data_IF_080674667122
#
_entry.id   IF_080674667122
#
_cell.length_a   1.000
_cell.length_b   1.000
_cell.length_c   1.000
_cell.angle_alpha   90.00
_cell.angle_beta   90.00
_cell.angle_gamma   90.00
#
_symmetry.space_group_name_H-M   'P 1'
#
loop_
_entity.id
_entity.type
_entity.pdbx_description
1 polymer ?
#
# COMPACT_ATOMS: atom_id res chain seq x y z
N UNK A 1 55.64 -6.56 53.04
CA UNK A 1 54.77 -5.69 53.26
C UNK A 1 53.54 -5.93 53.31
N UNK A 2 52.44 -6.04 53.82
CA UNK A 2 51.00 -5.37 54.08
C UNK A 2 50.56 -4.53 52.70
N UNK A 3 49.30 -4.58 52.17
CA UNK A 3 47.93 -5.52 52.66
C UNK A 3 46.90 -5.05 51.71
N UNK A 4 46.21 -5.41 50.85
CA UNK A 4 45.03 -5.53 51.98
C UNK A 4 44.01 -6.54 50.79
N UNK A 5 43.20 -7.37 51.08
CA UNK A 5 41.70 -8.36 50.68
C UNK A 5 40.71 -7.60 50.64
N UNK A 6 39.81 -8.05 49.64
CA UNK A 6 38.05 -7.36 50.16
C UNK A 6 37.48 -8.85 49.34
N UNK A 7 36.66 -10.05 49.72
CA UNK A 7 35.71 -10.88 49.69
C UNK A 7 34.59 -10.01 50.29
N UNK A 8 33.33 -10.58 49.38
CA UNK A 8 32.06 -10.45 49.42
C UNK A 8 31.12 -11.15 48.17
N UNK A 9 31.04 -12.54 48.77
CA UNK A 9 29.82 -13.35 49.36
C UNK A 9 28.83 -13.61 48.76
N UNK A 10 28.66 -14.97 48.84
CA UNK A 10 27.37 -15.63 47.97
C UNK A 10 26.60 -16.44 48.82
N UNK A 11 25.07 -15.85 48.84
CA UNK A 11 24.48 -16.96 49.82
C UNK A 11 23.96 -18.09 49.28
N UNK A 12 24.12 -19.25 49.89
CA UNK A 12 23.19 -20.55 49.47
C UNK A 12 22.15 -20.48 50.51
N UNK A 13 20.68 -20.99 50.63
CA UNK A 13 20.38 -22.39 50.75
C UNK A 13 18.89 -22.64 50.58
N UNK A 14 18.50 -23.83 50.17
CA UNK A 14 17.11 -24.70 50.73
C UNK A 14 16.07 -24.56 49.63
N UNK A 15 16.11 -26.16 49.32
CA UNK A 15 14.96 -26.60 48.82
C UNK A 15 14.48 -27.20 49.56
N UNK A 16 12.85 -26.94 49.67
CA UNK A 16 11.30 -27.90 50.68
C UNK A 16 10.17 -27.62 49.68
N UNK A 17 9.18 -28.64 49.76
CA UNK A 17 8.60 -29.66 48.28
C UNK A 17 6.78 -28.70 48.76
N UNK A 18 6.29 -28.86 47.55
CA UNK A 18 4.71 -28.52 47.71
C UNK A 18 4.37 -27.65 45.81
N UNK A 19 4.26 -28.90 45.29
CA UNK A 19 3.17 -28.38 44.06
C UNK A 19 1.58 -27.82 44.14
N UNK A 20 1.06 -27.22 43.21
CA UNK A 20 0.95 -28.11 41.94
C UNK A 20 0.75 -26.77 40.56
N UNK A 21 0.76 -27.51 39.16
CA UNK A 21 1.47 -26.96 38.17
C UNK A 21 0.42 -25.75 37.80
N UNK A 22 1.23 -24.50 36.87
CA UNK A 22 0.87 -23.62 36.42
C UNK A 22 1.47 -23.78 34.97
N UNK A 23 0.48 -23.43 34.14
CA UNK A 23 0.92 -23.75 32.40
C UNK A 23 1.49 -22.15 32.05
N UNK A 24 2.45 -22.79 32.07
CA UNK A 24 3.17 -21.24 31.24
C UNK A 24 2.82 -20.38 29.89
N UNK A 25 2.32 -19.24 30.79
CA UNK A 25 2.01 -18.09 29.63
C UNK A 25 3.20 -17.57 29.02
N UNK A 26 3.95 -17.91 28.08
CA UNK A 26 5.06 -16.98 27.08
C UNK A 26 4.40 -15.76 26.53
N UNK A 27 4.37 -14.72 28.08
CA UNK A 27 4.46 -13.25 26.89
C UNK A 27 5.73 -12.77 26.76
N UNK A 28 5.88 -12.87 25.61
CA UNK A 28 6.82 -12.15 24.36
C UNK A 28 6.74 -10.76 24.90
N UNK A 29 7.20 -10.20 25.96
CA UNK A 29 7.77 -8.62 25.96
C UNK A 29 8.89 -8.50 24.85
N UNK A 30 8.34 -8.24 23.97
CA UNK A 30 9.45 -7.39 22.43
C UNK A 30 9.35 -6.33 23.58
N UNK A 31 10.59 -5.58 23.89
CA UNK A 31 10.82 -4.21 24.13
C UNK A 31 11.43 -3.71 22.68
N UNK A 32 10.79 -3.43 22.07
CA UNK A 32 11.02 -2.49 20.84
C UNK A 32 11.67 -1.14 21.22
N UNK A 33 12.94 -1.01 21.73
CA UNK A 33 13.77 -0.19 22.51
C UNK A 33 13.68 1.37 20.70
N UNK A 34 12.66 1.91 20.63
CA UNK A 34 13.29 2.83 19.34
C UNK A 34 14.27 3.48 19.84
N UNK A 35 15.20 3.48 18.81
CA UNK A 35 16.42 3.90 19.33
C UNK A 35 15.67 5.78 18.23
N UNK A 36 15.76 6.06 19.01
CA UNK A 36 15.15 7.99 19.02
C UNK A 36 16.50 8.44 18.41
N UNK A 37 16.72 8.45 17.72
CA UNK A 37 17.78 9.42 16.71
C UNK A 37 16.91 10.81 16.87
N UNK A 38 17.72 11.61 17.71
CA UNK A 38 17.63 13.13 17.82
C UNK A 38 17.64 13.61 16.37
N UNK A 39 17.25 14.68 15.47
CA UNK A 39 17.88 15.44 14.18
C UNK A 39 19.34 16.06 15.04
N UNK A 40 20.35 16.00 14.56
CA UNK A 40 21.53 16.96 14.47
C UNK A 40 20.74 18.19 14.29
N UNK A 41 20.63 19.02 14.65
CA UNK A 41 20.67 20.32 14.84
C UNK A 41 22.12 20.75 14.75
N UNK A 42 22.73 21.01 13.46
CA UNK A 42 24.21 21.53 13.40
C UNK A 42 24.06 23.16 13.66
N UNK A 43 24.95 24.09 14.39
CA UNK A 43 24.54 25.58 14.35
C UNK A 43 25.63 26.17 13.78
N UNK A 44 25.55 25.30 12.18
CA UNK A 44 26.00 25.67 10.89
C UNK A 44 25.32 26.93 10.22
N UNK A 45 24.30 27.39 10.28
CA UNK A 45 23.34 28.39 9.94
C UNK A 45 23.43 30.03 10.28
N UNK A 46 23.75 29.63 12.27
CA UNK A 46 24.04 30.88 12.63
C UNK A 46 24.61 31.45 12.08
N UNK A 47 26.06 31.45 11.81
CA UNK A 47 27.40 31.82 11.56
C UNK A 47 26.93 32.34 9.66
N UNK A 48 26.60 31.90 9.13
CA UNK A 48 26.27 32.53 7.82
C UNK A 48 25.39 33.69 7.37
N UNK A 49 24.94 33.84 7.98
CA UNK A 49 23.69 34.96 8.60
C UNK A 49 24.15 36.30 8.55
N UNK A 50 25.58 36.13 9.74
CA UNK A 50 26.25 37.46 10.29
C UNK A 50 27.17 38.09 9.34
N UNK A 51 27.24 37.72 7.97
CA UNK A 51 28.36 37.77 7.39
C UNK A 51 28.15 38.44 5.78
N UNK A 52 26.91 38.02 5.59
CA UNK A 52 25.89 38.47 4.22
C UNK A 52 25.18 39.79 4.63
N UNK A 53 24.75 40.11 6.07
CA UNK A 53 24.34 41.83 5.98
C UNK A 53 25.77 42.88 6.12
N UNK A 54 26.66 42.54 6.30
CA UNK A 54 27.77 43.70 6.05
C UNK A 54 28.45 44.31 4.80
N UNK A 55 27.97 43.37 3.00
CA UNK A 55 28.20 43.84 2.20
C UNK A 55 27.19 44.76 1.04
N UNK A 56 26.14 45.09 1.49
CA UNK A 56 25.22 45.61 0.64
C UNK A 56 24.59 46.87 1.21
N UNK A 57 25.89 47.68 1.15
CA UNK A 57 25.71 49.51 1.75
C UNK A 57 26.28 50.04 0.85
N UNK A 58 26.21 50.38 -0.65
CA UNK A 58 26.49 51.06 -1.59
C UNK A 58 26.25 50.86 -3.01
N UNK A 59 24.51 51.06 -3.30
CA UNK A 59 23.89 51.18 -4.25
C UNK A 59 22.83 52.35 -4.35
N UNK A 60 23.41 53.70 -5.42
CA UNK A 60 22.80 54.76 -5.56
C UNK A 60 21.43 54.75 -5.84
N UNK A 61 20.84 56.11 -5.22
CA UNK A 61 19.86 56.46 -5.01
C UNK A 61 19.19 56.96 -6.58
N UNK A 62 18.74 56.20 -6.89
CA UNK A 62 17.84 56.93 -8.48
C UNK A 62 16.09 57.18 -7.90
N UNK A 63 15.77 58.28 -7.69
CA UNK A 63 14.11 57.95 -7.65
C UNK A 63 13.45 58.32 -9.07
N UNK A 64 13.27 56.52 -9.04
CA UNK A 64 11.95 57.24 -10.19
C UNK A 64 10.53 57.10 -8.92
N UNK A 65 10.11 58.16 -9.11
CA UNK A 65 9.24 58.02 -8.96
C UNK A 65 7.61 57.46 -9.30
N UNK A 66 7.01 55.95 -8.39
CA UNK A 66 6.50 55.23 -9.17
C UNK A 66 5.74 55.53 -7.69
N UNK A 67 4.06 55.74 -8.53
CA UNK A 67 2.52 55.80 -7.87
C UNK A 67 2.67 54.80 -7.14
N UNK A 68 2.53 54.76 -5.86
CA UNK A 68 2.19 53.69 -5.15
C UNK A 68 0.70 53.36 -5.42
N UNK A 69 1.03 51.81 -5.84
CA UNK A 69 -0.45 51.37 -6.07
C UNK A 69 -1.66 51.32 -5.37
N UNK A 70 -2.96 51.94 -5.22
CA UNK A 70 -3.65 52.11 -4.28
C UNK A 70 -4.01 51.24 -3.23
N UNK A 71 -3.65 50.19 -3.32
CA UNK A 71 -3.25 49.18 -1.67
C UNK A 71 -2.70 49.08 -1.29
N UNK A 72 -1.23 50.01 -1.07
CA UNK A 72 -0.18 50.18 -0.41
C UNK A 72 -0.32 51.96 0.43
N UNK A 73 -1.37 52.33 0.46
CA UNK A 73 -1.64 53.22 1.11
C UNK A 73 -1.87 52.38 2.77
N UNK A 74 -1.57 52.34 3.40
CA UNK A 74 -1.88 51.80 4.49
C UNK A 74 -3.26 51.74 5.20
N UNK A 75 -4.13 51.11 4.71
CA UNK A 75 -5.32 51.48 5.51
C UNK A 75 -5.28 51.04 7.18
N UNK A 76 -6.07 51.98 7.21
CA UNK A 76 -6.15 52.09 8.78
C UNK A 76 -6.24 50.48 9.64
N UNK A 77 -5.54 49.57 11.07
CA UNK A 77 -5.65 47.75 10.78
C UNK A 77 -7.02 48.01 11.46
N UNK A 78 -8.05 46.90 11.02
CA UNK A 78 -9.28 46.42 11.91
C UNK A 78 -8.77 46.49 13.00
N UNK A 79 -9.98 46.93 14.30
CA UNK A 79 -9.82 46.33 15.73
C UNK A 79 -9.90 44.79 15.77
N UNK A 80 -9.14 44.52 16.62
CA UNK A 80 -9.26 42.76 17.13
C UNK A 80 -10.60 42.06 17.35
N UNK A 81 -11.58 43.04 17.34
CA UNK A 81 -13.48 42.79 17.32
C UNK A 81 -13.43 42.22 15.77
N UNK A 82 -12.86 42.78 14.84
CA UNK A 82 -13.38 43.12 13.26
C UNK A 82 -12.40 42.02 12.54
N UNK A 83 -12.19 41.08 13.76
CA UNK A 83 -11.20 39.98 12.62
C UNK A 83 -11.76 39.27 12.44
N UNK A 84 -12.15 38.40 10.88
CA UNK A 84 -12.53 37.40 10.56
C UNK A 84 -12.39 36.59 9.60
N UNK A 85 -12.46 35.29 9.92
CA UNK A 85 -11.30 34.26 8.70
C UNK A 85 -12.42 34.87 7.34
N UNK A 86 -13.14 34.12 7.62
CA UNK A 86 -14.20 34.79 5.95
C UNK A 86 -13.61 35.61 5.05
N UNK A 87 -12.74 36.66 5.47
CA UNK A 87 -12.09 37.76 4.75
C UNK A 87 -10.77 37.66 4.29
N UNK A 88 -10.11 36.61 5.33
CA UNK A 88 -9.17 36.11 4.75
C UNK A 88 -9.52 35.28 3.57
N UNK A 89 -9.96 34.25 3.21
CA UNK A 89 -10.67 33.77 2.19
C UNK A 89 -10.88 34.38 1.18
N UNK A 90 -11.56 35.31 1.32
CA UNK A 90 -11.89 36.59 0.18
C UNK A 90 -11.00 37.77 -0.24
N UNK A 91 -10.20 37.44 0.73
CA UNK A 91 -8.66 38.69 -0.15
C UNK A 91 -7.66 37.86 -1.11
N UNK A 92 -7.94 35.77 -0.58
CA UNK A 92 -7.16 35.12 -1.47
C UNK A 92 -8.20 35.05 -2.81
N UNK A 93 -9.98 35.14 -2.63
CA UNK A 93 -9.86 35.01 -4.02
C UNK A 93 -10.34 35.73 -4.55
N UNK A 94 -9.75 36.84 -4.49
CA UNK A 94 -9.80 38.51 -5.11
C UNK A 94 -8.15 38.23 -5.61
N UNK A 95 -7.13 37.70 -5.55
CA UNK A 95 -5.94 37.26 -5.69
C UNK A 95 -4.93 38.84 -4.87
N UNK A 96 -5.62 39.23 -3.96
CA UNK A 96 -4.82 40.13 -2.97
C UNK A 96 -3.81 39.54 -2.21
N UNK A 97 -3.16 38.50 -2.80
CA UNK A 97 -2.17 37.50 -1.55
C UNK A 97 -1.54 38.72 -0.76
N UNK A 98 -0.78 40.10 -1.24
CA UNK A 98 0.05 40.47 0.30
C UNK A 98 -1.02 41.20 1.22
N UNK A 99 -1.77 41.44 1.02
CA UNK A 99 -3.07 42.15 1.91
C UNK A 99 -3.79 40.84 2.82
N UNK A 100 -3.77 40.05 1.91
CA UNK A 100 -4.23 38.68 3.09
C UNK A 100 -3.10 38.23 3.34
N UNK A 101 -1.72 38.25 3.25
CA UNK A 101 -0.64 37.63 4.23
C UNK A 101 -0.17 38.46 5.60
N UNK A 102 -0.40 39.85 4.95
CA UNK A 102 -0.86 40.65 6.03
C UNK A 102 -1.82 40.35 7.25
N UNK A 103 -3.06 40.48 7.01
CA UNK A 103 -4.17 40.09 7.57
C UNK A 103 -4.27 38.69 8.53
N UNK A 104 -3.37 37.36 7.10
CA UNK A 104 -3.07 36.44 7.94
C UNK A 104 -2.43 36.54 9.28
N UNK A 105 -1.06 37.38 9.12
CA UNK A 105 -0.02 37.70 10.18
C UNK A 105 -1.19 38.46 11.76
N UNK A 106 -2.35 39.02 11.15
CA UNK A 106 -2.98 39.72 12.19
C UNK A 106 -3.96 38.68 13.16
N UNK A 107 -4.79 37.71 12.32
CA UNK A 107 -5.37 36.71 12.72
C UNK A 107 -4.39 35.62 13.32
N UNK A 108 -3.38 35.66 13.31
CA UNK A 108 -2.29 34.25 13.65
C UNK A 108 -2.05 35.10 15.04
N UNK A 109 -1.82 36.79 15.39
CA UNK A 109 -1.58 37.39 16.47
C UNK A 109 -2.73 37.50 17.84
N UNK A 110 -3.53 37.92 17.02
CA UNK A 110 -5.05 37.55 17.64
C UNK A 110 -5.57 35.88 18.39
N UNK A 111 -4.20 34.96 17.75
CA UNK A 111 -5.30 33.37 18.07
C UNK A 111 -6.40 33.42 17.60
N UNK A 112 -6.69 33.91 16.18
CA UNK A 112 -8.45 33.30 15.91
C UNK A 112 -8.04 32.35 14.84
N UNK A 113 -8.91 31.08 15.07
CA UNK A 113 -8.65 29.99 13.92
C UNK A 113 -9.17 30.11 12.42
N UNK A 114 -8.49 29.76 12.03
CA UNK A 114 -8.62 30.06 10.42
C UNK A 114 -8.75 28.29 9.88
N UNK A 115 -10.16 28.43 9.70
CA UNK A 115 -10.30 26.99 8.95
C UNK A 115 -10.09 26.80 7.72
N UNK A 116 -9.77 25.32 7.29
CA UNK A 116 -9.09 25.37 6.38
C UNK A 116 -9.55 25.52 4.98
N UNK A 117 -9.22 26.20 4.17
CA UNK A 117 -9.89 26.32 2.71
C UNK A 117 -9.39 25.74 1.03
N UNK A 118 -10.14 25.49 0.20
CA UNK A 118 -9.38 25.20 -0.97
C UNK A 118 -8.78 26.35 -1.65
N UNK A 119 -9.53 27.28 -1.13
CA UNK A 119 -8.83 28.80 -2.29
C UNK A 119 -7.64 29.26 -1.59
N UNK A 120 -6.54 28.67 -0.38
CA UNK A 120 -5.64 29.20 0.16
C UNK A 120 -4.59 28.38 -0.77
N UNK A 121 -4.82 27.16 -1.23
CA UNK A 121 -4.03 26.70 -2.88
C UNK A 121 -3.66 27.61 -3.49
N UNK A 122 -4.42 28.55 -4.03
CA UNK A 122 -4.37 29.25 -4.62
C UNK A 122 -3.17 30.53 -4.17
N UNK A 123 -2.95 30.88 -3.16
CA UNK A 123 -2.28 31.82 -2.45
C UNK A 123 -1.21 31.15 -2.21
N UNK A 124 -0.97 29.84 -2.08
CA UNK A 124 0.54 29.05 -2.11
C UNK A 124 0.96 28.64 -3.24
N UNK A 125 0.06 28.92 -4.64
CA UNK A 125 0.53 29.22 -5.57
C UNK A 125 1.18 30.32 -5.72
N UNK A 126 0.21 31.29 -5.62
CA UNK A 126 1.31 32.66 -6.19
C UNK A 126 2.64 33.49 -5.27
N UNK A 127 2.49 32.76 -4.21
CA UNK A 127 3.99 32.12 -3.02
C UNK A 127 4.91 31.43 -4.21
N UNK A 128 4.80 30.90 -4.58
CA UNK A 128 5.97 30.28 -6.11
C UNK A 128 6.23 30.95 -6.76
N UNK A 129 5.65 31.62 -7.22
CA UNK A 129 5.51 32.63 -8.54
C UNK A 129 6.53 34.00 -8.45
N UNK A 130 6.42 34.62 -6.59
CA UNK A 130 7.63 34.94 -6.57
C UNK A 130 8.87 34.97 -6.04
N UNK A 131 9.34 35.08 -7.29
CA UNK A 131 11.05 34.16 -7.68
C UNK A 131 11.86 35.10 -7.03
N UNK A 132 11.47 35.61 -6.58
CA UNK A 132 13.25 36.86 -5.40
C UNK A 132 12.72 36.57 -3.99
N UNK A 133 11.92 36.38 -3.19
CA UNK A 133 11.66 36.28 -1.96
C UNK A 133 12.52 35.28 -1.01
N UNK A 134 13.58 35.98 -0.24
CA UNK A 134 14.16 35.24 0.83
C UNK A 134 13.45 33.76 1.50
N UNK A 135 11.78 34.22 1.82
CA UNK A 135 10.73 33.53 2.52
C UNK A 135 9.96 32.87 1.98
N UNK A 136 10.11 32.56 0.59
CA UNK A 136 9.52 32.02 -0.16
C UNK A 136 9.08 30.20 0.01
N UNK A 137 9.56 29.75 0.85
CA UNK A 137 9.38 28.27 1.60
C UNK A 137 8.83 29.08 3.01
N UNK A 138 8.53 29.55 3.37
CA UNK A 138 7.69 30.11 4.73
C UNK A 138 6.41 30.61 4.24
N UNK A 139 6.06 31.38 2.94
CA UNK A 139 4.95 32.10 2.98
C UNK A 139 4.27 30.81 2.20
N UNK A 140 5.06 29.86 1.06
CA UNK A 140 4.73 28.74 0.60
C UNK A 140 4.05 28.08 1.97
N UNK A 141 4.82 27.32 2.69
CA UNK A 141 4.70 26.34 3.98
C UNK A 141 3.08 26.84 4.76
N UNK A 142 2.92 28.30 4.70
CA UNK A 142 1.72 28.61 5.76
C UNK A 142 1.06 28.80 4.96
N UNK A 143 0.57 29.50 3.50
CA UNK A 143 -0.74 29.06 2.56
C UNK A 143 -1.27 27.39 3.08
N UNK A 144 -0.33 26.53 2.34
CA UNK A 144 -0.44 25.29 2.04
C UNK A 144 -0.75 24.38 3.15
N UNK A 145 -0.25 24.93 4.48
CA UNK A 145 -0.97 24.48 5.57
C UNK A 145 -2.45 24.61 6.15
N UNK A 146 -3.18 25.16 5.55
CA UNK A 146 -4.67 25.77 5.17
C UNK A 146 -5.46 25.37 4.64
N UNK A 147 -4.52 24.56 3.57
CA UNK A 147 -5.50 23.66 2.55
C UNK A 147 -6.39 22.58 3.90
N UNK A 148 -7.21 22.02 2.50
CA UNK A 148 -7.94 21.17 3.58
C UNK A 148 -6.85 19.55 3.38
N UNK A 149 -7.16 18.83 4.27
CA UNK A 149 -6.67 17.51 4.23
C UNK A 149 -7.38 16.53 3.01
N UNK A 150 -6.38 15.63 2.05
CA UNK A 150 -6.53 14.55 1.56
C UNK A 150 -8.02 15.23 0.55
N UNK A 151 -8.48 15.86 0.16
CA UNK A 151 -9.58 16.30 -0.55
C UNK A 151 -9.58 16.24 -1.96
N UNK A 152 -10.60 14.96 -2.21
CA UNK A 152 -10.42 14.30 -3.97
C UNK A 152 -10.57 15.58 -4.73
N UNK A 153 -11.43 16.85 -4.51
CA UNK A 153 -11.64 17.66 -5.37
C UNK A 153 -10.54 18.47 -5.76
N UNK A 154 -9.73 18.47 -5.17
CA UNK A 154 -8.20 19.55 -5.16
C UNK A 154 -7.43 19.44 -6.04
N UNK A 155 -7.07 20.12 -7.08
CA UNK A 155 -6.18 20.09 -8.17
C UNK A 155 -4.92 20.97 -7.68
N UNK A 156 -4.05 19.50 -7.39
CA UNK A 156 -2.88 19.89 -6.46
C UNK A 156 -1.48 20.08 -8.13
N UNK A 157 -2.07 19.98 -9.34
CA UNK A 157 -1.37 19.67 -10.21
C UNK A 157 -0.86 20.99 -11.19
N UNK A 158 -0.98 22.42 -10.42
CA UNK A 158 -0.87 23.99 -10.92
C UNK A 158 0.74 23.98 -10.16
N UNK A 159 0.31 23.43 -8.42
CA UNK A 159 1.51 23.54 -7.53
C UNK A 159 2.80 22.91 -8.01
N UNK A 160 2.19 21.72 -8.73
CA UNK A 160 3.61 20.56 -9.35
C UNK A 160 3.81 21.16 -10.41
N UNK A 161 3.48 21.61 -11.37
CA UNK A 161 3.87 22.21 -12.39
C UNK A 161 4.81 23.30 -12.17
N UNK A 162 4.24 24.21 -11.37
CA UNK A 162 5.05 25.39 -10.91
C UNK A 162 6.68 24.97 -9.68
N UNK A 163 6.11 23.91 -9.27
CA UNK A 163 7.48 23.44 -8.85
C UNK A 163 8.46 22.70 -9.82
N UNK A 164 7.69 21.58 -10.58
CA UNK A 164 8.64 20.54 -11.09
C UNK A 164 8.98 20.91 -12.49
N UNK A 165 7.89 21.55 -13.08
CA UNK A 165 8.46 21.92 -14.70
C UNK A 165 9.40 23.33 -14.96
N UNK A 166 8.63 24.19 -14.24
CA UNK A 166 8.36 25.86 -14.06
C UNK A 166 10.29 26.07 -13.89
N UNK A 167 11.27 26.65 -14.26
CA UNK A 167 12.56 26.73 -13.59
C UNK A 167 13.52 25.73 -13.98
N UNK A 168 14.52 25.69 -12.84
CA UNK A 168 15.90 24.79 -12.52
C UNK A 168 15.18 24.22 -11.73
N UNK A 169 14.79 22.68 -11.38
CA UNK A 169 14.10 21.88 -10.24
C UNK A 169 15.23 21.91 -9.09
N UNK A 170 16.72 22.02 -9.58
CA UNK A 170 17.75 21.79 -8.78
C UNK A 170 17.66 22.64 -7.79
N UNK A 171 17.49 24.29 -8.20
CA UNK A 171 17.36 25.84 -6.87
C UNK A 171 16.20 25.30 -6.29
N UNK A 172 15.08 24.39 -7.06
CA UNK A 172 13.91 24.58 -6.04
C UNK A 172 13.72 23.39 -5.58
N UNK A 173 15.22 22.06 -5.09
CA UNK A 173 14.66 21.22 -4.22
C UNK A 173 14.39 21.57 -3.01
N UNK A 174 14.89 22.27 -2.33
CA UNK A 174 14.66 22.30 -0.56
C UNK A 174 13.00 23.02 -0.79
N UNK A 175 12.36 23.41 -1.59
CA UNK A 175 11.10 24.08 -1.53
C UNK A 175 10.43 22.92 -1.95
N UNK A 176 10.62 22.12 -3.35
CA UNK A 176 10.05 20.31 -3.31
C UNK A 176 9.90 20.04 -2.45
N UNK A 177 11.01 19.96 -1.20
CA UNK A 177 11.28 18.88 -0.62
C UNK A 177 10.54 19.23 0.55
N UNK A 178 9.76 20.25 0.92
CA UNK A 178 8.98 20.84 2.13
C UNK A 178 7.97 20.64 1.56
N UNK A 179 7.11 20.84 0.01
CA UNK A 179 6.00 20.57 -0.59
C UNK A 179 5.67 18.99 -0.51
N UNK A 180 6.57 18.03 -0.55
CA UNK A 180 6.65 16.90 -0.29
C UNK A 180 6.13 16.68 1.23
N UNK A 181 6.93 17.08 1.77
CA UNK A 181 6.54 16.56 3.22
C UNK A 181 5.18 17.15 3.58
N UNK A 182 4.67 18.19 3.67
CA UNK A 182 3.53 19.00 3.94
C UNK A 182 2.37 18.24 3.08
N UNK A 183 2.40 17.77 1.58
CA UNK A 183 1.40 17.27 0.70
C UNK A 183 0.97 15.70 1.76
N UNK A 184 2.22 15.12 2.18
CA UNK A 184 2.00 14.08 3.25
C UNK A 184 1.35 14.08 4.40
N UNK A 185 1.69 15.15 5.30
CA UNK A 185 1.11 15.25 6.37
C UNK A 185 -0.31 15.51 5.78
N UNK A 186 -0.60 15.72 4.77
CA UNK A 186 -2.46 16.35 4.55
C UNK A 186 -2.60 14.84 3.42
N UNK A 187 -1.77 13.76 3.49
CA UNK A 187 -2.69 12.72 2.83
C UNK A 187 -2.93 12.88 1.32
N UNK A 188 -1.97 13.56 0.87
CA UNK A 188 -1.90 14.22 -0.40
C UNK A 188 -0.37 13.18 -0.72
N UNK A 189 0.13 12.29 -0.29
CA UNK A 189 1.13 11.61 -0.98
C UNK A 189 1.05 10.91 -2.21
N UNK A 190 0.07 10.04 -2.35
CA UNK A 190 -0.09 9.52 -3.41
C UNK A 190 -0.29 9.92 -4.29
N UNK A 191 -0.48 11.36 -4.83
CA UNK A 191 -0.53 12.35 -5.50
C UNK A 191 0.49 12.93 -5.70
N UNK A 192 1.56 13.26 -5.19
CA UNK A 192 3.02 14.15 -5.08
C UNK A 192 4.47 13.48 -5.07
N UNK A 193 4.54 12.10 -4.36
CA UNK A 193 5.28 11.62 -4.25
C UNK A 193 5.93 10.94 -5.57
N UNK A 194 5.56 10.13 -6.50
CA UNK A 194 5.94 9.93 -7.76
C UNK A 194 6.45 10.48 -8.38
N UNK A 195 6.35 11.89 -8.54
CA UNK A 195 7.20 13.19 -9.36
C UNK A 195 7.48 13.26 -8.74
N UNK A 196 7.93 13.85 -7.57
CA UNK A 196 9.00 14.16 -6.50
C UNK A 196 10.56 13.58 -6.44
N UNK A 197 9.78 12.66 -6.03
CA UNK A 197 10.75 10.74 -5.99
C UNK A 197 11.69 10.90 -7.46
N UNK A 198 11.22 11.04 -8.52
CA UNK A 198 11.48 11.45 -9.97
C UNK A 198 12.34 12.43 -10.21
N UNK A 199 12.76 13.50 -9.34
CA UNK A 199 13.36 14.92 -9.56
C UNK A 199 13.95 14.26 -8.87
N UNK A 200 14.36 13.58 -7.06
CA UNK A 200 15.27 13.46 -6.29
C UNK A 200 16.11 12.78 -6.76
N UNK A 201 15.83 11.51 -7.64
CA UNK A 201 17.19 10.67 -7.88
C UNK A 201 17.46 11.90 -9.23
N UNK A 202 17.23 12.60 -10.08
CA UNK A 202 17.82 12.86 -11.17
C UNK A 202 18.58 14.28 -10.68
N UNK A 203 18.00 15.05 -9.54
CA UNK A 203 18.72 16.13 -8.98
C UNK A 203 19.40 16.66 -7.81
N UNK A 204 19.15 15.30 -6.50
CA UNK A 204 19.34 15.48 -5.60
C UNK A 204 20.57 14.53 -5.35
N UNK A 205 21.36 15.10 -3.98
CA UNK A 205 22.88 14.31 -3.32
C UNK A 205 22.19 12.82 -2.74
N UNK A 206 22.42 11.84 -2.18
CA UNK A 206 21.86 10.56 -1.48
C UNK A 206 21.54 10.63 -0.81
N UNK A 207 22.46 11.69 0.44
CA UNK A 207 22.31 11.66 1.40
C UNK A 207 20.92 12.75 1.97
N UNK A 208 20.73 13.54 1.31
CA UNK A 208 19.42 14.43 0.86
C UNK A 208 18.41 13.69 0.64
N UNK A 209 17.90 12.97 -0.45
CA UNK A 209 17.09 11.88 -0.87
C UNK A 209 16.76 11.07 0.32
N UNK A 210 17.64 10.71 0.95
CA UNK A 210 17.30 9.78 1.55
C UNK A 210 17.26 10.19 3.40
N UNK A 211 16.92 11.10 3.51
CA UNK A 211 16.36 11.84 4.55
C UNK A 211 14.67 12.48 4.67
N UNK A 212 14.99 13.08 2.62
CA UNK A 212 13.60 13.49 2.77
C UNK A 212 12.48 11.89 2.58
N UNK A 213 13.64 10.84 2.15
CA UNK A 213 12.52 9.50 2.18
C UNK A 213 11.60 9.16 3.14
N UNK A 214 12.68 9.35 4.24
CA UNK A 214 12.28 9.15 5.36
C UNK A 214 11.14 10.33 6.11
N UNK A 215 11.54 11.07 5.58
CA UNK A 215 10.65 12.82 6.60
C UNK A 215 9.32 12.32 5.96
N UNK A 216 9.31 12.66 4.50
CA UNK A 216 7.86 11.97 3.91
C UNK A 216 7.06 10.59 4.40
N UNK A 217 8.13 9.79 4.79
CA UNK A 217 7.10 8.61 4.91
C UNK A 217 6.84 9.06 6.38
N UNK A 218 7.51 9.18 7.23
CA UNK A 218 6.88 9.45 9.08
C UNK A 218 5.81 10.47 8.50
N UNK A 219 5.96 11.76 8.01
CA UNK A 219 4.31 12.69 7.39
C UNK A 219 3.30 11.82 6.92
N UNK A 220 3.69 10.98 5.91
CA UNK A 220 2.36 9.69 5.57
C UNK A 220 1.81 9.13 6.38
N UNK A 221 2.75 8.69 7.02
CA UNK A 221 1.93 7.74 8.39
C UNK A 221 1.45 8.21 9.59
N UNK A 222 1.84 9.76 9.98
CA UNK A 222 1.45 10.71 10.65
C UNK A 222 -0.35 10.92 10.37
N UNK A 223 -0.40 10.97 9.28
CA UNK A 223 -1.54 11.75 8.58
C UNK A 223 -2.58 10.13 8.86
N UNK A 224 -2.14 9.16 8.41
CA UNK A 224 -3.25 7.90 8.48
C UNK A 224 -3.10 7.81 9.99
N UNK A 225 -2.16 8.01 10.94
CA UNK A 225 -2.54 7.73 12.46
C UNK A 225 -3.26 8.48 12.82
N UNK A 226 -3.35 9.93 12.44
CA UNK A 226 -3.90 10.50 12.83
C UNK A 226 -6.30 11.15 12.53
N UNK A 227 -5.94 9.87 10.87
CA UNK A 227 -7.28 9.59 10.84
C UNK A 227 -7.83 8.34 11.36
N UNK A 228 -7.11 7.18 12.18
CA UNK A 228 -7.86 6.52 12.73
C UNK A 228 -8.13 5.27 11.66
N UNK A 229 -7.24 5.24 10.75
CA UNK A 229 -7.82 3.96 9.28
C UNK A 229 -7.35 2.68 9.82
N UNK A 230 -5.73 2.60 10.72
CA UNK A 230 -5.20 1.10 10.69
C UNK A 230 -4.13 0.98 10.03
N UNK A 231 -4.27 1.24 8.96
CA UNK A 231 -3.66 1.38 7.53
C UNK A 231 -2.20 2.37 7.44
N UNK A 232 -2.17 2.06 9.05
CA UNK A 232 -0.39 2.63 9.09
C UNK A 232 0.80 1.26 7.71
N UNK A 233 0.84 -0.20 8.64
CA UNK A 233 1.66 -0.50 7.59
C UNK A 233 1.62 -0.67 6.52
N UNK A 234 0.46 -0.74 5.87
CA UNK A 234 0.33 -0.90 4.45
C UNK A 234 1.02 0.62 3.87
N UNK A 235 0.47 1.64 4.26
CA UNK A 235 1.05 3.06 3.42
C UNK A 235 2.56 3.27 3.82
N UNK A 236 3.01 2.82 4.94
CA UNK A 236 4.51 2.45 5.13
C UNK A 236 5.24 1.69 4.36
N UNK A 237 4.62 0.55 4.30
CA UNK A 237 5.59 -0.70 2.82
C UNK A 237 5.36 -0.10 1.33
N UNK A 238 3.89 0.47 1.40
CA UNK A 238 3.95 0.96 -0.31
C UNK A 238 5.00 2.51 -0.33
N UNK A 239 5.16 3.03 0.77
CA UNK A 239 5.86 4.52 0.24
C UNK A 239 7.46 3.36 0.40
N UNK A 240 8.07 2.68 0.93
CA UNK A 240 9.48 1.79 1.29
C UNK A 240 9.15 1.55 -0.13
N UNK A 241 8.42 0.58 -0.92
CA UNK A 241 8.54 0.07 -2.11
C UNK A 241 9.07 0.74 -2.93
N UNK A 242 7.98 2.20 -3.24
CA UNK A 242 8.94 3.07 -4.56
C UNK A 242 10.01 3.96 -3.65
N UNK A 243 10.14 3.96 -2.64
CA UNK A 243 11.48 4.70 -2.50
C UNK A 243 12.72 3.41 -2.95
N UNK A 244 12.84 2.28 -2.47
CA UNK A 244 13.33 1.40 -2.60
C UNK A 244 13.52 1.05 -4.74
N UNK A 245 12.40 1.03 -5.30
CA UNK A 245 12.67 1.13 -6.50
C UNK A 245 13.30 2.99 -7.18
N UNK A 246 13.47 3.78 -6.12
CA UNK A 246 14.36 5.30 -6.46
C UNK A 246 15.61 4.65 -6.72
N UNK A 247 15.74 4.23 -5.20
CA UNK A 247 17.32 3.92 -4.97
C UNK A 247 17.67 3.05 -5.98
N UNK A 248 17.39 1.96 -6.27
CA UNK A 248 17.23 0.97 -7.58
C UNK A 248 17.60 1.90 -8.86
N UNK A 249 16.81 2.81 -9.31
CA UNK A 249 16.98 3.31 -10.54
C UNK A 249 17.83 4.37 -10.33
N UNK A 250 18.45 4.82 -9.05
CA UNK A 250 19.46 5.72 -9.03
C UNK A 250 21.07 5.14 -8.79
N UNK A 251 20.81 3.69 -9.14
CA UNK A 251 21.85 3.04 -8.56
C UNK A 251 22.44 3.43 -7.59
N UNK A 252 21.71 3.53 -6.20
CA UNK A 252 22.30 3.70 -4.82
C UNK A 252 21.97 2.37 -4.22
N UNK A 253 22.41 1.25 -4.16
CA UNK A 253 21.82 0.28 -4.02
C UNK A 253 22.05 -0.07 -2.57
N UNK A 254 23.24 0.43 -1.55
CA UNK A 254 23.26 0.58 -0.16
C UNK A 254 22.26 1.49 0.90
N UNK A 255 21.80 2.34 -0.02
CA UNK A 255 20.25 3.12 0.72
C UNK A 255 19.46 2.37 0.36
N UNK A 256 18.97 1.91 -0.77
CA UNK A 256 18.28 0.72 -1.24
C UNK A 256 18.39 -0.01 0.26
N UNK A 257 19.15 -1.14 0.44
CA UNK A 257 19.50 -1.59 1.79
C UNK A 257 19.04 -1.64 3.10
N UNK A 258 19.45 -0.23 3.25
CA UNK A 258 19.02 0.50 4.86
C UNK A 258 17.75 0.63 4.81
N UNK A 259 17.04 0.92 3.71
CA UNK A 259 16.01 1.13 3.20
C UNK A 259 15.03 -0.47 3.94
N UNK A 260 15.50 -1.36 3.36
CA UNK A 260 14.86 -2.66 3.09
C UNK A 260 15.06 -3.50 4.52
N UNK A 261 16.32 -3.52 5.07
CA UNK A 261 16.65 -3.69 6.77
C UNK A 261 15.64 -2.34 7.73
N UNK A 262 15.62 -2.09 7.58
CA UNK A 262 14.60 -1.04 8.33
C UNK A 262 13.07 -1.27 8.04
N UNK A 263 12.43 -1.97 7.16
CA UNK A 263 11.34 -2.42 6.91
C UNK A 263 10.75 -3.46 7.71
N UNK A 264 10.91 -4.20 9.01
CA UNK A 264 10.51 -4.89 9.67
C UNK A 264 9.23 -4.93 9.86
N UNK A 265 8.61 -6.27 9.61
CA UNK A 265 7.03 -5.90 9.84
C UNK A 265 6.38 -5.46 8.94
N UNK A 266 6.64 -4.76 7.75
CA UNK A 266 6.31 -4.33 6.50
C UNK A 266 6.00 -5.30 5.48
N UNK A 267 5.04 -5.16 4.28
CA UNK A 267 5.18 -5.46 3.41
C UNK A 267 6.08 -4.81 2.08
N UNK A 268 7.32 -5.14 1.78
CA UNK A 268 7.49 -4.95 0.80
C UNK A 268 7.95 -6.38 -0.63
N UNK A 269 7.88 -5.71 -1.73
CA UNK A 269 7.64 -7.09 -2.60
C UNK A 269 9.37 -7.64 -2.84
N UNK A 270 9.46 -8.70 -2.06
CA UNK A 270 10.82 -10.09 -2.79
C UNK A 270 11.37 -9.64 -3.75
N UNK A 271 10.65 -9.31 -5.05
CA UNK A 271 11.72 -9.22 -6.16
C UNK A 271 12.71 -7.72 -6.03
N UNK A 272 12.19 -6.63 -5.09
CA UNK A 272 12.96 -5.67 -4.75
C UNK A 272 14.03 -6.16 -3.74
N UNK A 273 14.14 -6.78 -3.28
CA UNK A 273 15.10 -7.58 -1.98
C UNK A 273 16.01 -8.15 -3.01
N UNK A 274 15.60 -9.19 -4.16
CA UNK A 274 16.58 -9.87 -4.61
C UNK A 274 17.04 -8.94 -5.69
N UNK A 275 16.51 -8.15 -6.41
CA UNK A 275 17.18 -7.05 -7.41
C UNK A 275 18.58 -6.06 -6.42
N UNK A 276 18.41 -5.52 -5.09
CA UNK A 276 18.95 -5.36 -3.94
C UNK A 276 20.51 -5.88 -3.63
N UNK A 277 20.10 -7.20 -3.95
CA UNK A 277 21.19 -8.41 -3.64
C UNK A 277 21.66 -8.78 -4.35
N UNK A 278 21.15 -8.70 -5.32
CA UNK A 278 22.06 -8.79 -6.85
C UNK A 278 23.19 -7.33 -7.18
N UNK A 279 22.49 -6.23 -7.14
CA UNK A 279 23.47 -5.16 -7.61
C UNK A 279 24.52 -4.82 -6.09
N UNK A 280 24.40 -5.34 -4.83
CA UNK A 280 25.19 -5.68 -3.54
C UNK A 280 26.41 -6.73 -3.95
N UNK A 281 26.25 -7.83 -4.77
CA UNK A 281 26.81 -9.01 -4.87
C UNK A 281 27.72 -8.29 -5.58
N UNK A 282 27.34 -8.11 -7.00
CA UNK A 282 28.39 -7.49 -8.21
C UNK A 282 29.06 -6.34 -7.72
N UNK A 283 28.76 -5.31 -6.92
CA UNK A 283 30.42 -4.29 -5.85
C UNK A 283 30.46 -4.93 -4.66
N UNK A 284 30.58 -6.54 -4.50
CA UNK A 284 31.26 -6.91 -3.45
C UNK A 284 30.95 -6.66 -1.96
N UNK A 285 29.74 -6.52 -2.01
CA UNK A 285 29.24 -6.05 -0.35
C UNK A 285 29.99 -7.16 1.06
N UNK A 286 29.83 -7.17 2.06
CA UNK A 286 29.49 -7.98 2.62
C UNK A 286 28.73 -9.30 2.80
N UNK A 287 29.38 -10.44 2.80
CA UNK A 287 28.71 -11.10 3.03
C UNK A 287 27.47 -11.25 4.07
N UNK A 288 27.83 -10.60 5.50
CA UNK A 288 26.98 -10.23 6.16
C UNK A 288 25.20 -9.94 6.02
N UNK A 289 26.12 -8.53 5.45
CA UNK A 289 24.94 -7.38 5.01
C UNK A 289 24.27 -8.35 3.88
N UNK A 290 24.33 -9.07 2.70
CA UNK A 290 23.43 -9.57 2.38
C UNK A 290 22.92 -11.20 2.61
N UNK A 291 22.93 -11.83 3.76
CA UNK A 291 22.33 -12.22 4.58
C UNK A 291 21.43 -11.46 5.38
N UNK A 292 22.04 -10.68 5.97
CA UNK A 292 20.82 -9.68 6.51
C UNK A 292 19.68 -9.63 5.45
N UNK A 293 19.75 -8.95 4.37
CA UNK A 293 18.83 -8.97 3.62
C UNK A 293 18.37 -10.24 2.70
N UNK A 294 18.52 -11.09 2.75
CA UNK A 294 18.13 -12.50 2.69
C UNK A 294 16.75 -12.92 3.87
N UNK A 295 17.41 -12.50 5.06
CA UNK A 295 16.19 -12.92 6.66
C UNK A 295 15.35 -11.74 6.00
N UNK A 296 15.58 -10.67 5.91
CA UNK A 296 14.50 -9.24 5.66
C UNK A 296 13.46 -10.09 4.53
N UNK A 297 13.93 -10.38 3.44
CA UNK A 297 13.07 -11.18 2.10
C UNK A 297 12.48 -11.92 2.80
N UNK A 298 12.66 -12.76 3.63
CA UNK A 298 12.08 -13.98 4.03
C UNK A 298 10.78 -13.44 5.36
N UNK A 299 10.94 -12.68 6.05
CA UNK A 299 10.53 -12.06 6.63
C UNK A 299 9.26 -11.11 6.16
N UNK A 300 9.61 -10.59 4.84
CA UNK A 300 8.14 -9.78 3.75
C UNK A 300 7.58 -10.88 2.93
N UNK A 301 8.18 -12.42 2.24
CA UNK A 301 7.68 -13.07 2.66
C UNK A 301 6.30 -13.39 2.58
N UNK A 302 6.84 -13.90 4.19
CA UNK A 302 6.10 -14.18 5.60
C UNK A 302 4.69 -13.07 5.57
N UNK A 303 5.29 -12.04 5.45
CA UNK A 303 4.29 -10.69 5.80
C UNK A 303 2.77 -10.65 4.81
N UNK A 304 3.34 -10.75 3.82
CA UNK A 304 2.47 -11.10 2.75
C UNK A 304 1.08 -12.48 3.01
N UNK A 305 1.69 -13.18 3.66
CA UNK A 305 0.49 -14.66 3.81
C UNK A 305 -0.43 -14.43 5.28
N UNK A 306 0.00 -13.28 5.66
CA UNK A 306 -0.47 -12.29 6.81
C UNK A 306 -1.59 -10.75 6.02
N UNK A 307 -1.43 -10.63 5.20
CA UNK A 307 -1.90 -9.60 4.57
C UNK A 307 -2.61 -9.58 3.81
N UNK A 308 -3.04 -11.15 3.03
CA UNK A 308 -4.46 -11.95 2.86
C UNK A 308 -5.99 -11.09 3.11
N UNK A 309 -5.94 -10.17 3.78
CA UNK A 309 -7.06 -9.74 3.57
C UNK A 309 -7.23 -8.27 2.85
N UNK A 310 -7.44 -8.94 1.85
CA UNK A 310 -8.01 -8.25 0.95
C UNK A 310 -8.35 -6.69 1.54
N UNK A 311 -7.79 -5.46 1.52
CA UNK A 311 -8.91 -4.34 2.17
C UNK A 311 -10.02 -3.79 1.77
N UNK A 312 -10.06 -3.81 0.09
CA UNK A 312 -10.93 -2.86 -0.46
C UNK A 312 -11.81 -3.75 -1.38
N UNK A 313 -13.05 -3.72 -1.92
CA UNK A 313 -13.52 -4.24 -3.50
C UNK A 313 -12.96 -3.41 -4.66
N UNK A 314 -12.34 -2.57 -4.60
CA UNK A 314 -11.36 -2.02 -5.23
C UNK A 314 -9.91 -2.55 -5.93
N UNK A 315 -9.07 -3.46 -5.54
CA UNK A 315 -8.39 -3.45 -5.13
C UNK A 315 -8.71 -5.06 -5.95
N UNK A 316 -9.84 -5.54 -5.63
CA UNK A 316 -9.63 -6.58 -6.23
C UNK A 316 -10.50 -6.84 -7.89
N UNK A 317 -10.74 -5.73 -8.17
CA UNK A 317 -12.07 -5.19 -9.40
C UNK A 317 -9.95 -5.25 -10.42
N UNK A 318 -9.12 -4.14 -9.79
CA UNK A 318 -7.71 -4.40 -10.32
C UNK A 318 -6.56 -5.87 -10.51
N UNK A 319 -6.85 -6.22 -9.59
CA UNK A 319 -6.47 -8.20 -9.43
C UNK A 319 -6.97 -8.58 -10.66
N UNK A 320 -8.06 -8.60 -10.96
CA UNK A 320 -9.08 -9.09 -11.86
C UNK A 320 -8.58 -8.39 -13.38
N UNK A 321 -8.31 -7.37 -13.71
CA UNK A 321 -7.44 -7.02 -14.79
C UNK A 321 -6.20 -7.53 -14.74
N UNK A 322 -5.54 -7.68 -13.68
CA UNK A 322 -3.77 -8.13 -13.30
C UNK A 322 -4.35 -9.02 -13.80
N UNK A 323 -4.91 -10.74 -13.61
CA UNK A 323 -5.11 -11.50 -13.75
C UNK A 323 -5.66 -12.18 -15.39
N UNK A 324 -6.05 -11.02 -15.57
CA UNK A 324 -6.63 -11.22 -17.28
C UNK A 324 -5.72 -11.02 -18.00
N UNK A 325 -5.21 -10.09 -17.92
CA UNK A 325 -3.41 -9.43 -18.44
C UNK A 325 -2.33 -10.53 -18.11
N UNK A 326 -2.25 -11.56 -17.01
CA UNK A 326 -1.16 -12.04 -16.91
C UNK A 326 -1.35 -13.36 -17.79
N UNK A 327 -2.89 -13.78 -17.54
CA UNK A 327 -3.17 -15.43 -18.52
C UNK A 327 -2.86 -14.88 -19.53
N UNK A 328 -3.10 -13.78 -20.19
CA UNK A 328 -3.39 -13.06 -22.16
C UNK A 328 -1.61 -13.27 -22.32
N UNK A 329 -0.81 -12.63 -21.01
CA UNK A 329 0.45 -12.59 -21.21
C UNK A 329 1.58 -14.09 -21.56
N UNK A 330 0.77 -15.40 -20.83
CA UNK A 330 1.62 -16.31 -20.57
C UNK A 330 2.70 -16.29 -19.37
N UNK A 331 2.01 -14.99 -18.35
CA UNK A 331 3.05 -14.80 -17.29
C UNK A 331 2.38 -15.40 -16.11
N UNK A 332 1.58 -15.99 -15.89
CA UNK A 332 0.71 -15.93 -14.39
C UNK A 332 0.89 -16.50 -12.92
N UNK A 333 2.49 -17.11 -13.29
CA UNK A 333 3.02 -17.38 -12.47
C UNK A 333 3.94 -16.40 -11.92
N UNK A 334 4.84 -15.60 -12.61
CA UNK A 334 5.39 -14.22 -12.01
C UNK A 334 5.25 -13.38 -11.80
N UNK A 335 3.73 -12.85 -12.04
CA UNK A 335 3.08 -11.38 -11.71
C UNK A 335 2.23 -11.76 -10.83
N UNK A 336 1.20 -12.64 -10.40
CA UNK A 336 0.27 -12.54 -9.33
C UNK A 336 0.31 -13.99 -8.09
N UNK A 337 -0.05 -13.50 -6.91
CA UNK A 337 -0.02 -14.95 -6.42
C UNK A 337 -1.70 -14.86 -6.47
N UNK A 338 -1.70 -16.03 -7.30
CA UNK A 338 -3.47 -15.86 -7.67
C UNK A 338 -3.73 -17.39 -6.70
N UNK A 339 -3.61 -18.11 -6.17
CA UNK A 339 -4.06 -18.53 -5.05
C UNK A 339 -4.44 -17.73 -4.01
N UNK A 340 -3.36 -16.50 -3.60
CA UNK A 340 -4.06 -15.41 -2.56
C UNK A 340 -5.22 -14.62 -3.04
N UNK A 341 -5.41 -14.26 -4.85
CA UNK A 341 -6.56 -13.89 -5.52
C UNK A 341 -7.57 -14.41 -5.55
N UNK A 342 -7.85 -15.84 -5.54
CA UNK A 342 -8.68 -16.63 -5.40
C UNK A 342 -9.25 -16.77 -4.04
N UNK A 343 -9.05 -16.53 -3.00
CA UNK A 343 -9.16 -16.82 -2.04
C UNK A 343 -9.75 -15.64 -1.11
N UNK A 344 -9.19 -14.47 -1.76
CA UNK A 344 -9.62 -13.11 -1.94
C UNK A 344 -10.84 -12.85 -2.46
N UNK A 345 -11.09 -13.45 -3.64
CA UNK A 345 -12.22 -13.24 -4.52
C UNK A 345 -13.25 -13.63 -4.23
N UNK A 346 -13.19 -15.10 -3.45
CA UNK A 346 -14.23 -15.64 -2.83
C UNK A 346 -14.96 -15.53 -1.66
N UNK A 347 -14.08 -14.15 -0.60
CA UNK A 347 -14.74 -14.30 -0.02
C UNK A 347 -15.82 -13.01 0.06
N UNK A 348 -15.85 -12.27 -1.26
CA UNK A 348 -16.60 -11.08 -1.89
C UNK A 348 -18.39 -11.59 -2.29
N UNK A 349 -18.54 -13.11 -2.29
CA UNK A 349 -19.44 -13.70 -2.74
C UNK A 349 -19.36 -12.99 -4.56
N UNK A 350 -18.37 -14.03 -4.96
CA UNK A 350 -18.05 -13.63 -6.70
C UNK A 350 -19.38 -14.18 -7.39
N UNK A 351 -19.24 -13.36 -8.45
CA UNK A 351 -19.66 -13.72 -9.79
C UNK A 351 -18.90 -15.15 -10.06
N UNK A 352 -19.50 -16.39 -9.66
CA UNK A 352 -18.59 -17.78 -10.21
C UNK A 352 -18.61 -17.75 -11.40
N UNK A 353 -19.01 -17.27 -12.47
CA UNK A 353 -19.23 -17.03 -13.91
C UNK A 353 -17.81 -15.88 -14.16
N UNK A 354 -17.08 -15.91 -13.95
CA UNK A 354 -15.87 -14.73 -13.75
C UNK A 354 -15.09 -15.88 -13.19
N UNK A 355 -14.93 -16.34 -12.59
CA UNK A 355 -14.11 -17.29 -12.09
C UNK A 355 -13.69 -18.63 -13.71
N UNK A 356 -14.73 -18.83 -13.67
CA UNK A 356 -15.27 -19.86 -14.93
C UNK A 356 -14.66 -19.45 -16.36
N UNK A 357 -14.96 -18.35 -16.45
CA UNK A 357 -14.01 -17.68 -17.62
C UNK A 357 -12.75 -17.45 -17.41
N UNK A 358 -12.01 -16.87 -16.41
CA UNK A 358 -10.29 -16.72 -15.95
C UNK A 358 -10.20 -18.02 -16.12
N UNK A 359 -10.61 -19.26 -16.09
CA UNK A 359 -10.37 -20.46 -15.27
C UNK A 359 -9.83 -21.65 -17.08
N UNK A 360 -11.06 -21.44 -17.77
CA UNK A 360 -10.95 -21.79 -19.08
C UNK A 360 -10.14 -20.92 -19.92
N UNK A 361 -9.86 -19.97 -19.60
CA UNK A 361 -8.64 -19.22 -20.54
C UNK A 361 -7.16 -19.24 -19.79
N UNK A 362 -7.44 -19.99 -18.58
CA UNK A 362 -6.07 -19.85 -17.93
C UNK A 362 -5.78 -21.38 -18.42
N UNK A 363 -6.50 -22.58 -19.03
CA UNK A 363 -6.48 -23.45 -19.08
C UNK A 363 -5.77 -23.64 -20.92
N UNK A 364 -6.41 -22.49 -21.84
CA UNK A 364 -6.34 -22.84 -23.34
C UNK A 364 -4.69 -22.02 -23.42
N UNK A 365 -4.17 -21.34 -22.58
CA UNK A 365 -3.32 -20.58 -23.06
C UNK A 365 -1.67 -21.21 -23.04
N UNK A 366 -1.54 -21.57 -22.06
CA UNK A 366 -0.13 -22.56 -22.03
C UNK A 366 0.08 -23.61 -21.34
N UNK A 367 0.40 -24.52 -21.03
CA UNK A 367 0.63 -25.63 -20.29
C UNK A 367 0.82 -24.96 -18.46
N UNK A 368 2.07 -23.98 -18.66
CA UNK A 368 2.36 -23.67 -17.80
C UNK A 368 1.39 -22.37 -16.62
N UNK A 369 0.83 -21.62 -17.56
CA UNK A 369 -0.82 -21.32 -16.87
C UNK A 369 -1.93 -22.18 -16.77
N UNK A 370 -1.98 -22.44 -17.00
CA UNK A 370 -2.67 -24.08 -16.59
C UNK A 370 -2.41 -24.56 -15.07
N UNK A 371 -1.57 -25.01 -15.06
CA UNK A 371 -0.78 -25.53 -13.64
C UNK A 371 -0.90 -24.52 -12.94
N UNK A 372 -0.47 -22.91 -13.19
CA UNK A 372 -0.32 -21.94 -12.11
C UNK A 372 -2.12 -21.80 -11.72
N UNK A 373 -2.91 -21.81 -12.61
CA UNK A 373 -4.63 -21.82 -11.85
C UNK A 373 -4.76 -22.89 -11.33
N UNK A 374 -4.40 -24.08 -11.56
CA UNK A 374 -4.89 -25.14 -10.88
C UNK A 374 -4.52 -25.29 -9.68
N UNK A 375 -3.13 -24.74 -9.62
CA UNK A 375 -2.58 -25.09 -8.10
C UNK A 375 -2.94 -24.48 -7.11
N UNK A 376 -3.41 -22.86 -7.30
CA UNK A 376 -4.15 -21.99 -6.99
C UNK A 376 -5.83 -22.34 -6.44
N UNK A 377 -6.60 -23.02 -7.21
CA UNK A 377 -7.31 -23.55 -7.28
C UNK A 377 -7.95 -25.29 -6.19
N UNK A 378 -6.56 -25.27 -6.23
CA UNK A 378 -6.02 -26.36 -4.79
C UNK A 378 -5.99 -25.58 -3.53
N UNK A 379 -5.17 -24.44 -3.53
CA UNK A 379 -5.23 -24.11 -2.29
C UNK A 379 -6.77 -23.65 -2.40
N UNK A 380 -7.35 -22.94 -2.70
CA UNK A 380 -8.73 -22.21 -2.58
C UNK A 380 -9.22 -23.63 -1.76
N UNK A 381 -9.78 -24.78 -2.58
CA UNK A 381 -10.07 -25.33 -2.55
C UNK A 381 -10.07 -26.21 -1.21
N UNK A 382 -8.55 -26.39 -0.81
CA UNK A 382 -7.74 -26.71 0.23
C UNK A 382 -8.50 -25.77 2.12
N UNK A 383 -8.07 -24.73 1.63
CA UNK A 383 -8.72 -23.36 2.56
C UNK A 383 -10.27 -23.93 2.70
N UNK A 384 -10.66 -23.71 1.92
CA UNK A 384 -12.54 -24.59 1.81
C UNK A 384 -12.57 -25.46 3.05
N UNK A 385 -11.60 -26.37 3.36
CA UNK A 385 -12.00 -27.86 3.75
C UNK A 385 -12.59 -28.63 2.48
N UNK A 386 -12.61 -28.67 1.86
CA UNK A 386 -13.13 -28.90 0.19
C UNK A 386 -12.65 -30.14 -0.15
N UNK A 387 -11.78 -31.05 0.57
CA UNK A 387 -11.06 -32.19 0.06
C UNK A 387 -11.29 -33.19 -1.05
N UNK A 388 -12.54 -33.17 -1.02
CA UNK A 388 -13.13 -34.16 -2.50
C UNK A 388 -12.98 -33.63 -3.32
N UNK A 389 -13.76 -32.45 -3.60
CA UNK A 389 -13.42 -31.44 -5.05
C UNK A 389 -11.93 -31.26 -4.85
N UNK A 390 -10.85 -30.91 -4.57
CA UNK A 390 -9.68 -30.95 -4.65
C UNK A 390 -9.32 -32.42 -5.21
N UNK A 391 -9.80 -33.65 -5.14
CA UNK A 391 -9.68 -35.12 -5.19
C UNK A 391 -9.79 -34.84 -6.85
N UNK A 392 -11.02 -34.53 -7.09
CA UNK A 392 -11.87 -34.60 -8.84
C UNK A 392 -11.05 -33.46 -9.22
N UNK A 393 -10.64 -32.23 -9.04
CA UNK A 393 -9.67 -31.22 -9.65
C UNK A 393 -8.71 -31.84 -9.95
N UNK A 394 -7.95 -33.05 -9.27
CA UNK A 394 -6.65 -34.17 -9.51
C UNK A 394 -7.04 -34.37 -10.47
N UNK A 395 -7.74 -35.20 -10.30
CA UNK A 395 -7.87 -36.32 -11.50
C UNK A 395 -8.70 -35.56 -12.69
N UNK A 396 -9.09 -34.96 -12.99
CA UNK A 396 -9.51 -34.46 -14.20
C UNK A 396 -8.57 -34.15 -14.70
N UNK A 397 -7.99 -33.19 -14.25
CA UNK A 397 -6.63 -32.21 -14.71
C UNK A 397 -5.25 -32.79 -14.70
N UNK A 398 -4.75 -34.27 -13.95
CA UNK A 398 -3.28 -34.41 -13.88
C UNK A 398 -3.35 -35.73 -14.34
N UNK A 399 -2.64 -36.19 -15.34
CA UNK A 399 -2.40 -37.48 -15.70
C UNK A 399 -1.32 -38.19 -14.73
N UNK A 400 -1.82 -38.94 -14.37
CA UNK A 400 -0.93 -40.30 -13.12
C UNK A 400 -0.59 -40.84 -14.14
N UNK A 401 1.09 -40.76 -14.63
CA UNK A 401 1.75 -41.59 -14.94
C UNK A 401 1.67 -43.21 -14.15
N UNK A 402 1.03 -43.69 -14.60
CA UNK A 402 1.05 -45.19 -13.66
C UNK A 402 -0.02 -46.12 -13.31
N UNK A 403 -0.81 -45.20 -13.96
CA UNK A 403 -2.34 -45.35 -13.78
C UNK A 403 -2.89 -45.86 -14.72
N UNK A 404 -3.77 -46.55 -14.58
CA UNK A 404 -4.79 -47.23 -15.84
C UNK A 404 -5.99 -46.02 -16.37
N UNK A 405 -6.51 -46.10 -17.01
CA UNK A 405 -7.48 -45.30 -17.22
C UNK A 405 -8.97 -45.94 -16.67
N UNK A 406 -8.78 -47.42 -16.02
CA UNK A 406 -9.93 -47.61 -15.15
C UNK A 406 -9.83 -47.51 -13.65
N UNK A 407 -8.23 -47.29 -13.40
CA UNK A 407 -8.22 -46.68 -12.04
C UNK A 407 -8.38 -45.48 -12.03
N UNK A 408 -8.52 -44.60 -12.72
CA UNK A 408 -9.04 -43.33 -12.88
C UNK A 408 -9.81 -42.46 -13.06
N UNK A 409 -10.60 -43.45 -13.52
CA UNK A 409 -12.24 -43.80 -13.21
C UNK A 409 -12.78 -43.97 -12.23
N UNK A 410 -12.31 -45.36 -11.57
CA UNK A 410 -12.42 -45.59 -10.21
C UNK A 410 -12.20 -44.42 -9.44
N UNK A 411 -11.08 -43.61 -9.10
CA UNK A 411 -11.01 -42.59 -8.38
C UNK A 411 -12.00 -41.28 -8.57
N UNK A 412 -12.57 -41.11 -9.66
CA UNK A 412 -13.55 -40.66 -10.27
C UNK A 412 -14.51 -41.01 -9.85
N UNK A 413 -15.29 -41.96 -9.55
CA UNK A 413 -16.67 -42.46 -9.16
C UNK A 413 -16.30 -42.52 -7.77
N UNK A 414 -15.12 -43.17 -7.11
CA UNK A 414 -15.18 -42.80 -5.27
C UNK A 414 -15.45 -41.35 -4.81
N UNK A 415 -14.62 -40.01 -5.48
CA UNK A 415 -14.68 -38.53 -5.45
C UNK A 415 -16.50 -38.25 -5.25
N UNK A 416 -16.82 -38.67 -6.54
CA UNK A 416 -18.06 -38.20 -6.80
C UNK A 416 -19.23 -38.98 -5.70
N UNK A 417 -19.20 -40.66 -5.18
CA UNK A 417 -20.02 -40.66 -4.31
C UNK A 417 -19.82 -40.23 -3.05
N UNK A 418 -18.50 -39.73 -2.56
CA UNK A 418 -18.51 -39.27 -1.54
C UNK A 418 -18.81 -37.38 -1.26
N UNK A 419 -19.26 -37.04 -2.26
CA UNK A 419 -19.86 -35.79 -2.55
C UNK A 419 -21.46 -36.08 -2.47
N UNK A 420 -22.48 -37.53 -2.84
CA UNK A 420 -23.35 -37.74 -2.07
C UNK A 420 -22.93 -37.86 -0.38
N UNK A 421 -23.22 -36.81 0.07
CA UNK A 421 -23.09 -36.71 1.85
C UNK A 421 -23.89 -37.74 2.69
N UNK A 422 -22.93 -38.42 3.71
CA UNK A 422 -23.76 -39.74 3.97
C UNK A 422 -25.35 -40.01 3.73
N UNK A 423 -26.05 -40.82 3.22
CA UNK A 423 -27.11 -40.98 3.63
C UNK A 423 -27.68 -41.21 4.73
N UNK A 424 -28.73 -39.90 5.57
CA UNK A 424 -28.56 -40.10 6.67
C UNK A 424 -29.91 -41.67 6.48
N UNK A 425 -29.94 -42.24 7.44
CA UNK A 425 -30.82 -43.82 7.49
C UNK A 425 -31.88 -43.42 7.49
N UNK A 426 -32.97 -43.25 6.94
CA UNK A 426 -34.19 -42.53 6.99
C UNK A 426 -34.67 -43.90 7.76
N UNK A 427 -35.25 -43.41 9.18
CA UNK A 427 -35.84 -44.33 10.15
C UNK A 427 -37.08 -44.74 9.56
N UNK A 428 -36.97 -45.67 9.18
CA UNK A 428 -38.98 -46.34 8.91
C UNK A 428 -40.09 -45.41 9.51
N UNK A 429 -41.31 -44.21 8.95
CA UNK A 429 -41.86 -43.98 9.38
C UNK A 429 -42.71 -45.33 10.32
N UNK A 430 -43.29 -45.28 11.50
CA UNK A 430 -43.74 -46.60 11.97
C UNK A 430 -45.31 -46.17 10.72
N UNK A 431 -45.26 -47.66 10.62
CA UNK A 431 -46.51 -48.41 9.41
C UNK A 431 -48.06 -47.68 10.44
N UNK A 432 -49.09 -46.68 10.32
CA UNK A 432 -50.55 -46.74 10.80
C UNK A 432 -50.83 -47.62 9.49
N UNK A 433 -51.43 -48.59 10.42
CA UNK A 433 -52.64 -49.37 9.58
C UNK A 433 -53.82 -48.28 9.58
N UNK A 434 -54.29 -48.40 8.34
CA UNK A 434 -55.87 -47.64 8.41
C UNK A 434 -56.60 -48.81 8.36
N UNK A 435 -57.35 -49.10 8.87
CA UNK A 435 -58.84 -49.49 8.56
C UNK A 435 -59.78 -49.07 8.08
N UNK A 436 -59.70 -49.17 7.02
CA UNK A 436 -61.86 -49.00 6.55
C UNK A 436 -61.22 -49.53 4.93
N UNK A 437 -62.58 -51.02 4.96
CA UNK A 437 -62.10 -51.77 3.57
C UNK A 437 -63.13 -49.83 2.46
N UNK A 438 -63.24 -50.07 1.51
CA UNK A 438 -64.26 -49.97 0.48
C UNK A 438 -63.98 -50.52 -0.56
N UNK A 439 -64.68 -51.28 -1.62
CA UNK A 439 -64.74 -51.61 -2.77
C UNK A 439 -65.22 -50.73 -3.75
N UNK A 440 -64.75 -50.98 -5.03
CA UNK A 440 -64.58 -49.74 -6.08
C UNK A 440 -64.10 -50.32 -7.58
N UNK A 441 -64.15 -51.06 -8.27
CA UNK A 441 -64.31 -51.02 -9.82
C UNK A 441 -63.64 -50.04 -10.90
N UNK A 442 -62.70 -51.00 -11.81
CA UNK A 442 -62.88 -51.09 -12.66
C UNK A 442 -62.74 -49.00 -13.68
N UNK A 443 -61.23 -48.91 -14.35
CA UNK A 443 -61.75 -48.89 -16.17
C UNK A 443 -60.28 -48.87 -16.55
N UNK A 444 -59.68 -49.79 -18.38
CA UNK A 444 -59.31 -49.01 -19.09
C UNK A 444 -58.63 -47.51 -18.86
N UNK A 445 -57.78 -46.90 -19.72
CA UNK A 445 -56.90 -47.52 -20.88
C UNK A 445 -55.47 -46.56 -20.81
N UNK A 446 -54.00 -46.58 -21.72
CA UNK A 446 -53.83 -46.36 -22.87
C UNK A 446 -52.43 -46.32 -22.96
N UNK A 447 -52.05 -47.25 -24.03
CA UNK A 447 -50.42 -46.57 -24.36
C UNK A 447 -50.77 -45.67 -25.80
N UNK A 448 -49.65 -45.70 -26.65
CA UNK A 448 -48.46 -45.27 -27.22
C UNK A 448 -48.29 -43.89 -28.06
N UNK A 449 -47.52 -43.64 -28.47
CA UNK A 449 -45.90 -44.28 -28.47
C UNK A 449 -44.84 -43.39 -28.87
N UNK A 450 -43.29 -43.64 -29.13
CA UNK A 450 -42.19 -43.16 -29.39
C UNK A 450 -42.35 -42.83 -30.86
N UNK A 451 -41.50 -42.07 -31.39
CA UNK A 451 -41.18 -41.64 -32.62
C UNK A 451 -39.93 -41.04 -32.51
N UNK A 452 -39.17 -41.46 -33.72
CA UNK A 452 -37.76 -40.94 -33.83
C UNK A 452 -37.22 -39.67 -34.24
N UNK A 453 -36.25 -39.09 -34.40
CA UNK A 453 -35.60 -38.47 -35.85
C UNK A 453 -34.25 -38.37 -35.85
N UNK A 454 -33.11 -38.98 -35.35
CA UNK A 454 -31.92 -38.17 -36.56
C UNK A 454 -31.86 -37.57 -36.89
N UNK A 455 -30.90 -36.55 -36.61
CA UNK A 455 -29.99 -36.03 -38.09
C UNK A 455 -28.38 -35.52 -37.77
N UNK A 456 -27.72 -36.11 -38.29
CA UNK A 456 -26.35 -35.74 -38.31
C UNK A 456 -25.80 -34.39 -39.17
N UNK A 457 -24.77 -33.78 -38.20
CA UNK A 457 -24.09 -33.70 -39.22
C UNK A 457 -22.45 -33.19 -38.80
N UNK A 458 -21.12 -34.56 -39.36
CA UNK A 458 -20.00 -34.47 -39.30
C UNK A 458 -19.51 -32.89 -39.59
N UNK A 459 -18.11 -32.19 -39.80
CA UNK A 459 -17.07 -32.06 -39.98
C UNK A 459 -15.91 -31.81 -38.83
N UNK A 460 -15.23 -33.05 -39.40
CA UNK A 460 -13.34 -32.99 -38.50
C UNK A 460 -12.69 -32.03 -39.45
N UNK A 461 -11.79 -31.45 -38.81
CA UNK A 461 -10.54 -30.50 -39.19
C UNK A 461 -9.30 -30.89 -38.73
N UNK A 462 -8.88 -31.89 -38.78
CA UNK A 462 -7.67 -32.14 -39.04
C UNK A 462 -6.27 -31.25 -39.48
N UNK A 463 -5.49 -30.69 -38.56
CA UNK A 463 -3.91 -30.04 -39.27
C UNK A 463 -3.51 -30.04 -38.28
N UNK A 464 -2.25 -31.30 -38.56
CA UNK A 464 -1.17 -31.21 -38.05
C UNK A 464 0.31 -30.75 -39.12
N UNK A 465 0.82 -29.84 -38.41
CA UNK A 465 2.25 -29.77 -38.25
C UNK A 465 3.20 -28.82 -37.31
#
# INVERSE_FOLDING_TARGET
MNTRATQIAAPHLRHGPGAPATVPRFAHKIKTRFLYCPPLRTNAQAALSTAQMRRASSYSNTRRSTSRPPWASAAPMPRAEDLDSERLATLVSLNHFEAALRYHGHLVAASVPIPPDRVYAKAALAALERSSQPDRINVFSTWFRLVPDADPSLDLRPIRAALLETGTPATNLSLIARFAVLAAEKGYSQRVWPDVLQLLITHSTLAFATRLMVEHEFAAVSYVLKAGSGREPEVRGRLRDQSVRACIKADWPEAAAALLLTAEGLYVPTRLHGAVIAMLEERGAPMEKLDQLRVARDASARYRRFEGRIALPGDLLMQLREVRTAIRARILDKYLDVPDFLVAYDKMKPNQRVLQILKSRALMRSDETARSWLNAEFFLLRHKNHGNRSLTLFVSNFTLEGFSSDAQALITGIADMRHVGPVSPRVPKPMVLPSHLQCGSSTRTSMPPIVSRLKHSSRAGHVRY
#
